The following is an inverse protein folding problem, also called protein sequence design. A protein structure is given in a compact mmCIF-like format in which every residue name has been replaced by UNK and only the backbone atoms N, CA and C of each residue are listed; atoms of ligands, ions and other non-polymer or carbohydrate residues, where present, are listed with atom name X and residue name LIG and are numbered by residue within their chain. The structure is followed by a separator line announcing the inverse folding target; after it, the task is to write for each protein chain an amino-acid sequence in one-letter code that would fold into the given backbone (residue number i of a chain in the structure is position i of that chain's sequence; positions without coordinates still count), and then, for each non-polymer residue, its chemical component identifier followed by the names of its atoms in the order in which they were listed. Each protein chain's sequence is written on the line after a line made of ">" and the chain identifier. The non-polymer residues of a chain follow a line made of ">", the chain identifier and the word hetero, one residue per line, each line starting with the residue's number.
data_IF_587001988456
#
_entry.id   IF_587001988456
#
_cell.length_a   1.000
_cell.length_b   1.000
_cell.length_c   1.000
_cell.angle_alpha   90.00
_cell.angle_beta   90.00
_cell.angle_gamma   90.00
#
_symmetry.space_group_name_H-M   'P 1'
#
loop_
_entity.id
_entity.type
_entity.pdbx_description
1 polymer ?
#
# COMPACT_ATOMS: atom_id res chain seq x y z
N UNK A 1 -4.89 14.45 2.45
CA UNK A 1 -4.95 14.59 1.24
C UNK A 1 -6.69 14.60 1.27
N UNK A 2 -7.12 15.49 0.30
CA UNK A 2 -8.36 16.00 0.57
C UNK A 2 -9.38 14.92 0.04
N UNK A 3 -8.55 13.99 -0.64
CA UNK A 3 -9.62 12.94 -1.14
C UNK A 3 -8.99 11.47 -1.63
N UNK A 4 -9.93 10.86 -1.28
CA UNK A 4 -9.13 9.56 -1.12
C UNK A 4 -9.02 8.41 -2.71
N UNK A 5 -8.03 9.64 -3.24
CA UNK A 5 -7.47 8.90 -4.33
C UNK A 5 -6.31 8.73 -5.02
N UNK A 6 -5.78 7.96 -3.82
CA UNK A 6 -3.77 7.82 -4.33
C UNK A 6 -3.84 6.68 -4.56
N UNK A 7 -3.34 6.35 -5.87
CA UNK A 7 -2.93 4.89 -6.26
C UNK A 7 -1.77 4.05 -5.52
N UNK A 8 -1.51 3.26 -4.95
CA UNK A 8 -0.13 2.24 -4.44
C UNK A 8 0.13 1.32 -5.90
N UNK A 9 1.17 1.29 -6.07
CA UNK A 9 2.31 0.52 -6.82
C UNK A 9 2.96 -0.64 -6.14
N UNK A 10 2.59 -1.44 -5.96
CA UNK A 10 3.87 -2.32 -5.37
C UNK A 10 4.21 -3.58 -6.33
N UNK A 11 5.72 -3.39 -6.68
CA UNK A 11 6.66 -3.99 -7.33
C UNK A 11 7.41 -4.53 -6.41
N UNK A 12 7.69 -6.26 -6.73
CA UNK A 12 7.79 -7.39 -6.16
C UNK A 12 9.57 -7.50 -6.76
N UNK A 13 10.30 -7.42 -5.48
CA UNK A 13 12.10 -7.66 -6.27
C UNK A 13 12.36 -8.99 -5.77
N UNK A 14 11.49 -9.77 -4.87
CA UNK A 14 12.05 -11.15 -4.61
C UNK A 14 10.41 -11.87 -5.11
N UNK A 15 10.24 -13.19 -5.08
CA UNK A 15 8.92 -14.08 -5.39
C UNK A 15 8.42 -13.78 -3.89
N UNK A 16 7.08 -13.49 -4.19
CA UNK A 16 6.25 -13.19 -3.19
C UNK A 16 5.08 -14.51 -3.13
N UNK A 17 5.01 -15.09 -1.85
CA UNK A 17 4.07 -16.67 -1.90
C UNK A 17 3.34 -15.88 -0.55
N UNK A 18 1.93 -17.40 -0.55
CA UNK A 18 1.41 -16.68 0.80
C UNK A 18 2.34 -17.55 2.15
N UNK A 19 3.66 -17.83 2.15
CA UNK A 19 3.98 -18.27 3.79
C UNK A 19 4.93 -16.91 3.59
N UNK A 20 5.86 -16.32 2.76
CA UNK A 20 6.38 -15.47 3.18
C UNK A 20 6.04 -13.61 3.71
N UNK A 21 4.71 -14.17 3.95
CA UNK A 21 3.98 -12.66 4.16
C UNK A 21 3.49 -11.92 3.68
N UNK A 22 2.71 -12.45 2.42
CA UNK A 22 2.06 -11.21 1.44
C UNK A 22 0.95 -10.64 1.59
N UNK A 23 1.09 -9.56 0.90
CA UNK A 23 -0.01 -8.42 1.42
C UNK A 23 -1.41 -8.66 0.88
N UNK A 24 -2.18 -8.91 2.09
CA UNK A 24 -3.60 -9.34 1.99
C UNK A 24 -4.39 -7.72 1.86
N UNK A 25 -5.46 -8.08 1.19
CA UNK A 25 -6.42 -7.15 0.69
C UNK A 25 -8.00 -7.80 1.00
N UNK A 26 -8.55 -6.73 1.60
CA UNK A 26 -10.00 -7.13 1.03
C UNK A 26 -10.99 -6.54 0.17
N UNK A 27 -11.30 -7.29 -0.80
CA UNK A 27 -11.60 -6.45 -1.86
C UNK A 27 -13.13 -5.97 -2.13
N UNK A 28 -13.13 -4.42 -2.27
CA UNK A 28 -14.44 -3.45 -2.48
C UNK A 28 -14.11 -2.97 -0.88
N UNK A 29 -13.07 -2.83 -0.03
CA UNK A 29 -13.40 -2.31 1.09
C UNK A 29 -13.11 -0.85 0.69
N UNK A 30 -12.59 -0.41 0.00
CA UNK A 30 -12.13 1.27 -0.39
C UNK A 30 -13.79 1.86 -1.08
N UNK A 31 -14.66 1.44 -0.97
CA UNK A 31 -15.79 1.70 -1.63
C UNK A 31 -16.92 2.02 -0.50
N UNK A 32 -16.60 1.39 1.10
CA UNK A 32 -17.24 1.42 2.15
C UNK A 32 -17.20 2.89 2.96
N UNK A 33 -16.07 3.88 2.13
CA UNK A 33 -16.45 5.16 3.14
C UNK A 33 -14.96 5.22 3.82
N UNK A 34 -14.81 6.11 4.74
CA UNK A 34 -13.91 6.40 5.90
C UNK A 34 -14.83 5.13 6.57
N UNK A 35 -13.07 4.45 7.34
CA UNK A 35 -13.21 3.39 8.12
C UNK A 35 -12.44 3.89 9.27
N UNK A 36 -12.25 4.16 10.61
CA UNK A 36 -12.33 4.62 11.55
C UNK A 36 -11.36 3.50 11.65
N UNK A 37 -10.19 4.09 12.01
CA UNK A 37 -8.77 3.25 12.65
C UNK A 37 -8.06 4.00 13.65
N UNK A 38 -7.74 3.00 14.64
CA UNK A 38 -6.58 3.51 15.87
C UNK A 38 -5.42 3.21 15.53
N UNK A 39 -4.66 3.74 16.13
CA UNK A 39 -3.12 3.63 16.70
C UNK A 39 -2.67 2.63 17.52
N UNK A 40 -2.50 1.54 16.91
CA UNK A 40 -2.14 1.03 18.29
C UNK A 40 0.26 0.76 18.12
N UNK A 41 -0.14 0.88 19.72
CA UNK A 41 1.54 1.09 20.20
C UNK A 41 1.73 0.38 21.48
N UNK A 42 0.89 -0.23 21.64
CA UNK A 42 0.91 -1.14 22.62
C UNK A 42 1.07 -2.53 22.39
N UNK A 43 0.43 -3.12 21.12
CA UNK A 43 0.20 -5.11 20.81
C UNK A 43 1.70 -5.15 19.90
N UNK A 44 2.04 -3.97 18.93
CA UNK A 44 2.59 -4.62 18.23
C UNK A 44 4.29 -4.21 18.62
N UNK A 45 5.36 -4.69 18.24
CA UNK A 45 6.60 -4.08 18.41
C UNK A 45 6.79 -2.90 17.32
N UNK A 46 6.31 -2.35 16.72
CA UNK A 46 6.09 -0.80 16.13
C UNK A 46 4.70 -0.77 15.80
N UNK A 47 4.66 0.80 15.87
CA UNK A 47 3.32 1.46 15.68
C UNK A 47 2.43 1.08 14.79
N UNK A 48 0.98 0.56 14.63
CA UNK A 48 0.77 0.06 13.37
C UNK A 48 -0.64 0.72 13.04
N UNK A 49 -1.46 0.90 12.08
CA UNK A 49 -3.33 1.52 12.31
C UNK A 49 -3.57 -0.02 12.40
N UNK A 50 -4.93 0.05 13.13
CA UNK A 50 -5.58 -0.92 13.30
C UNK A 50 -6.91 -0.63 12.82
N UNK A 51 -7.76 -1.59 12.42
CA UNK A 51 -8.92 -1.40 12.57
C UNK A 51 -9.54 -2.31 13.39
N UNK A 52 -11.32 -2.12 13.99
CA UNK A 52 -11.64 -2.90 14.88
C UNK A 52 -12.23 -4.63 14.01
N UNK A 53 -12.06 -5.35 15.27
CA UNK A 53 -11.98 -7.17 14.77
C UNK A 53 -13.75 -7.04 14.07
N UNK A 54 -15.02 -6.05 14.88
CA UNK A 54 -16.17 -5.87 14.08
C UNK A 54 -16.38 -5.68 12.71
N UNK A 55 -15.96 -4.47 12.50
CA UNK A 55 -15.57 -3.82 11.06
C UNK A 55 -14.42 -4.92 10.29
N UNK A 56 -13.84 -5.50 10.45
CA UNK A 56 -12.86 -6.30 9.73
C UNK A 56 -13.91 -7.13 9.51
N UNK A 57 -14.29 -8.15 10.31
CA UNK A 57 -15.08 -8.90 9.81
C UNK A 57 -16.58 -9.02 8.99
N UNK A 58 -16.97 -7.49 9.18
CA UNK A 58 -18.16 -7.34 8.11
C UNK A 58 -17.50 -7.06 7.00
N UNK A 59 -16.47 -6.10 6.69
CA UNK A 59 -15.49 -6.31 5.39
C UNK A 59 -15.70 -7.43 4.94
N UNK A 60 -14.54 -8.55 5.04
CA UNK A 60 -14.37 -9.92 5.02
C UNK A 60 -15.68 -10.82 4.66
N UNK A 61 -16.81 -11.06 4.98
CA UNK A 61 -17.74 -11.36 5.31
C UNK A 61 -18.68 -11.02 3.66
N UNK A 62 -18.63 -9.24 3.34
CA UNK A 62 -18.85 -8.72 2.12
C UNK A 62 -18.22 -9.30 0.69
N UNK A 63 -16.46 -9.48 0.89
CA UNK A 63 -15.36 -9.23 0.13
C UNK A 63 -14.23 -10.65 0.08
N UNK A 64 -14.51 -11.00 0.88
CA UNK A 64 -13.61 -12.39 1.43
C UNK A 64 -11.84 -10.98 2.11
N UNK A 65 -11.01 -12.40 1.65
CA UNK A 65 -9.47 -11.91 1.77
C UNK A 65 -9.18 -12.67 0.73
N UNK A 66 -8.10 -11.25 0.04
CA UNK A 66 -7.05 -11.98 -1.35
C UNK A 66 -5.66 -11.73 -0.87
N UNK A 67 -4.66 -12.42 -1.37
CA UNK A 67 -3.28 -12.47 -1.32
C UNK A 67 -2.91 -12.51 -2.36
N UNK A 68 -2.63 -11.32 -3.28
CA UNK A 68 -1.81 -11.39 -4.38
C UNK A 68 -0.32 -12.29 -4.29
N UNK A 69 -0.22 -13.27 -5.04
CA UNK A 69 1.31 -13.80 -4.87
C UNK A 69 1.76 -13.82 -6.37
N UNK A 70 2.96 -13.88 -6.78
CA UNK A 70 3.97 -14.02 -7.85
C UNK A 70 5.07 -13.58 -8.10
N UNK A 71 5.81 -14.04 -9.11
CA UNK A 71 7.19 -14.04 -9.45
C UNK A 71 8.14 -12.49 -9.17
N UNK A 72 9.26 -12.22 -8.49
CA UNK A 72 9.57 -11.50 -9.15
C UNK A 72 9.88 -10.60 -10.15
N UNK A 73 9.54 -9.08 -10.36
CA UNK A 73 9.03 -8.57 -11.56
C UNK A 73 7.46 -8.35 -11.47
N UNK A 74 6.58 -9.22 -10.60
CA UNK A 74 5.26 -8.69 -10.70
C UNK A 74 4.87 -7.35 -10.32
N UNK A 75 4.07 -7.23 -10.22
CA UNK A 75 3.40 -5.59 -10.46
C UNK A 75 1.78 -5.80 -9.80
N UNK A 76 1.69 -5.45 -8.37
CA UNK A 76 0.25 -4.92 -7.82
C UNK A 76 -0.28 -3.25 -8.25
N UNK A 77 -1.37 -3.01 -8.34
CA UNK A 77 -1.89 -1.96 -8.30
C UNK A 77 -3.11 -1.58 -7.23
N UNK A 78 -3.21 -0.97 -6.38
CA UNK A 78 -4.33 -1.12 -5.21
C UNK A 78 -4.53 0.49 -5.19
N UNK A 79 -5.79 1.07 -4.60
CA UNK A 79 -5.89 1.84 -4.15
C UNK A 79 -5.55 2.04 -2.61
N UNK A 80 -5.48 3.82 -2.13
CA UNK A 80 -4.75 3.65 -0.72
C UNK A 80 -5.27 3.00 -0.16
N UNK A 81 -6.99 3.40 -0.12
CA UNK A 81 -7.77 3.19 0.96
C UNK A 81 -8.64 1.82 1.10
N UNK A 82 -8.27 1.18 0.19
CA UNK A 82 -8.32 -0.26 0.30
C UNK A 82 -7.56 -0.77 2.09
N UNK A 83 -8.58 -1.42 2.23
CA UNK A 83 -7.93 -2.56 3.72
C UNK A 83 -7.04 -3.53 2.86
N UNK A 84 -5.97 -3.53 4.08
CA UNK A 84 -4.68 -4.63 3.60
C UNK A 84 -3.84 -4.54 4.91
N UNK A 85 -3.23 -5.75 5.02
CA UNK A 85 -2.07 -5.73 5.54
C UNK A 85 -1.04 -6.67 5.55
N UNK A 86 0.02 -6.78 6.38
CA UNK A 86 0.81 -8.31 5.74
C UNK A 86 1.62 -9.07 6.78
N UNK A 87 0.57 -11.12 6.97
CA UNK A 87 1.17 -11.40 8.33
C UNK A 87 2.76 -11.89 8.29
N UNK A 88 3.09 -11.93 9.14
CA UNK A 88 4.85 -11.75 9.64
C UNK A 88 5.45 -12.85 8.63
N UNK A 89 6.13 -12.90 8.16
CA UNK A 89 7.21 -13.97 7.14
C UNK A 89 7.24 -14.89 8.02
N UNK A 90 6.95 -16.27 7.74
CA UNK A 90 7.32 -17.69 8.18
C UNK A 90 7.79 -18.35 7.68
N UNK A 91 8.38 -17.83 6.65
CA UNK A 91 9.39 -18.89 5.67
C UNK A 91 11.08 -18.36 5.78
N UNK A 92 12.06 -19.14 5.56
CA UNK A 92 12.77 -18.73 5.28
C UNK A 92 13.63 -17.68 4.01
N UNK A 93 12.45 -17.77 2.97
CA UNK A 93 12.17 -16.59 1.46
C UNK A 93 11.98 -15.15 1.95
N UNK A 94 12.96 -14.31 1.61
CA UNK A 94 13.24 -13.14 1.64
C UNK A 94 11.60 -12.39 0.81
N UNK A 95 10.91 -11.04 1.04
CA UNK A 95 10.33 -10.97 0.38
C UNK A 95 10.12 -9.68 0.24
N UNK A 96 11.08 -8.85 -0.50
CA UNK A 96 11.30 -6.90 -0.70
C UNK A 96 10.29 -6.71 -1.72
N UNK A 97 9.31 -5.63 -1.84
CA UNK A 97 8.23 -4.93 -2.21
C UNK A 97 9.21 -3.70 -2.07
N UNK A 98 8.40 -2.75 -3.59
CA UNK A 98 9.17 -1.69 -3.63
C UNK A 98 7.69 -0.73 -3.80
N UNK A 99 7.22 0.00 -2.41
CA UNK A 99 5.88 0.62 -2.92
C UNK A 99 6.37 1.97 -3.53
N UNK A 100 5.43 2.20 -4.43
CA UNK A 100 5.08 3.82 -5.00
C UNK A 100 3.84 4.35 -4.40
N UNK A 101 3.88 5.58 -4.03
CA UNK A 101 2.21 6.31 -3.91
C UNK A 101 2.22 6.96 -4.67
N UNK A 102 1.16 6.87 -5.79
CA UNK A 102 1.10 8.25 -6.59
C UNK A 102 -0.41 8.68 -6.09
N UNK A 103 -0.71 9.99 -6.79
CA UNK A 103 -1.69 10.86 -6.14
C UNK A 103 -1.65 12.33 -7.29
N UNK A 104 -2.89 12.70 -7.30
CA UNK A 104 -3.17 13.36 -8.41
C UNK A 104 -2.23 15.33 -8.08
N UNK A 105 -1.73 15.96 -9.08
CA UNK A 105 -1.27 16.57 -7.98
C UNK A 105 -2.57 17.88 -7.50
N UNK A 106 -3.75 17.90 -8.44
CA UNK A 106 -4.87 18.54 -7.61
C UNK A 106 -5.27 18.03 -6.15
N UNK A 107 -4.83 16.74 -5.55
CA UNK A 107 -5.36 16.57 -4.46
C UNK A 107 -4.32 16.08 -3.81
N UNK A 108 -3.26 17.24 -3.92
CA UNK A 108 -1.94 17.25 -2.72
C UNK A 108 -2.15 17.63 -1.37
N UNK A 109 -1.30 17.21 -0.90
CA UNK A 109 -1.36 17.27 0.79
C UNK A 109 -1.69 19.33 0.72
N UNK A 110 -2.69 20.12 1.45
CA UNK A 110 -3.11 21.07 2.21
C UNK A 110 -2.09 21.75 3.46
N UNK A 111 -2.22 20.64 4.32
CA UNK A 111 -1.75 21.03 5.45
C UNK A 111 -0.88 19.65 5.90
N UNK A 112 0.45 20.46 6.25
CA UNK A 112 1.86 18.99 6.62
C UNK A 112 1.86 19.07 8.07
N UNK A 113 1.16 17.89 8.51
CA UNK A 113 1.20 17.48 9.62
C UNK A 113 2.15 16.46 9.85
N UNK A 114 3.41 15.97 8.85
CA UNK A 114 4.28 14.64 8.93
C UNK A 114 5.56 15.77 8.45
N UNK A 115 6.62 15.06 8.75
CA UNK A 115 8.02 15.56 7.77
C UNK A 115 7.84 15.15 6.46
N UNK A 116 8.83 15.69 6.28
CA UNK A 116 8.83 15.99 4.16
C UNK A 116 9.61 14.41 4.19
N UNK A 117 10.52 13.46 4.56
CA UNK A 117 10.96 12.43 4.86
C UNK A 117 9.51 11.41 4.78
N UNK A 118 8.71 11.59 5.25
CA UNK A 118 7.14 10.66 5.31
C UNK A 118 6.41 11.14 4.23
N UNK A 119 5.77 12.56 3.97
CA UNK A 119 5.29 12.80 3.20
C UNK A 119 5.94 14.12 2.30
N UNK A 120 6.36 13.65 1.04
CA UNK A 120 6.95 14.24 0.52
C UNK A 120 5.92 15.66 -0.12
N UNK A 121 6.50 16.58 -0.96
CA UNK A 121 5.93 17.98 -1.42
C UNK A 121 6.56 18.61 -2.34
N UNK A 122 7.07 17.78 -3.39
CA UNK A 122 6.88 17.80 -4.51
C UNK A 122 5.75 17.24 -5.07
N UNK A 123 4.88 18.02 -5.69
CA UNK A 123 3.85 18.50 -6.15
C UNK A 123 3.59 18.33 -8.11
N UNK A 124 5.01 18.53 -8.31
CA UNK A 124 5.00 18.69 -9.74
C UNK A 124 4.58 17.35 -10.74
N UNK A 125 4.19 17.40 -11.72
CA UNK A 125 3.44 16.45 -12.25
C UNK A 125 4.56 15.31 -13.08
N UNK A 126 4.34 13.95 -13.07
CA UNK A 126 5.54 12.75 -13.30
C UNK A 126 5.76 13.40 -14.87
N UNK A 127 6.62 13.34 -15.34
CA UNK A 127 7.48 13.68 -16.20
C UNK A 127 7.39 12.54 -17.71
N UNK A 128 6.69 12.13 -18.38
CA UNK A 128 6.87 10.33 -18.97
C UNK A 128 8.58 11.25 -19.53
N UNK A 129 9.39 9.76 -18.94
CA UNK A 129 10.67 9.77 -20.36
C UNK A 129 10.89 8.52 -21.39
N UNK A 130 11.95 8.96 -22.10
CA UNK A 130 12.15 7.81 -23.32
C UNK A 130 11.75 6.74 -23.37
N UNK A 131 11.24 5.87 -23.74
CA UNK A 131 11.22 4.18 -23.44
C UNK A 131 12.75 3.40 -23.18
N UNK A 132 13.66 3.91 -24.11
CA UNK A 132 15.21 3.43 -23.71
C UNK A 132 16.00 4.36 -21.99
N UNK A 133 15.35 4.82 -21.46
CA UNK A 133 16.17 5.90 -20.79
C UNK A 133 17.12 4.92 -19.94
N UNK A 134 16.69 4.03 -19.28
CA UNK A 134 17.28 2.93 -18.55
C UNK A 134 18.27 2.57 -19.05
N UNK A 135 18.58 2.34 -20.17
CA UNK A 135 19.43 1.48 -21.20
C UNK A 135 20.91 2.50 -21.85
N UNK A 136 20.51 4.11 -21.70
CA UNK A 136 21.24 4.70 -22.14
C UNK A 136 22.07 5.01 -21.20
N UNK A 137 23.49 5.25 -21.16
CA UNK A 137 24.25 5.23 -19.96
C UNK A 137 24.46 6.93 -19.47
N UNK A 138 24.38 7.00 -18.80
CA UNK A 138 24.89 8.51 -17.98
C UNK A 138 26.46 8.48 -18.11
#
# INVERSE_FOLDING_TARGET
>A
MPEGLALNVGIFLDDVTQFNGPLNFIPKSHREGYIDSSHDTQTTSYALWTINEETISELVNKGGIVSPTGKAGSVVFFDSSLVHGSPSNMSPWNRTIVYISLNRTSNHIRKFTRPEYIAHRDFDPIKCLNDNCLQEKV
#
